data_IF_536163728524
#
_entry.id   IF_536163728524
#
_cell.length_a   1.000
_cell.length_b   1.000
_cell.length_c   1.000
_cell.angle_alpha   90.00
_cell.angle_beta   90.00
_cell.angle_gamma   90.00
#
_symmetry.space_group_name_H-M   'P 1'
#
loop_
_entity.id
_entity.type
_entity.pdbx_description
1 polymer ?
#
# COMPACT_ATOMS: atom_id res chain seq x y z
N UNK A 1 -16.94 -11.11 18.51
CA UNK A 1 -15.76 -10.27 18.37
C UNK A 1 -14.75 -11.73 17.80
N UNK A 2 -14.56 -12.07 19.50
CA UNK A 2 -13.65 -13.10 19.61
C UNK A 2 -14.29 -14.53 18.50
N UNK A 3 -15.85 -14.39 18.47
CA UNK A 3 -16.37 -15.44 17.46
C UNK A 3 -15.90 -15.09 15.90
N UNK A 4 -16.04 -14.11 15.41
CA UNK A 4 -15.76 -13.74 14.54
C UNK A 4 -14.31 -13.88 13.41
N UNK A 5 -13.67 -13.70 14.45
CA UNK A 5 -11.73 -13.83 14.40
C UNK A 5 -11.72 -15.67 14.21
N UNK A 6 -12.42 -16.38 14.86
CA UNK A 6 -12.42 -18.37 15.22
C UNK A 6 -13.25 -17.96 13.96
N UNK A 7 -14.23 -17.97 13.08
CA UNK A 7 -15.21 -18.47 12.24
C UNK A 7 -14.24 -17.85 11.57
N UNK A 8 -13.34 -16.77 10.79
CA UNK A 8 -12.45 -16.40 9.94
C UNK A 8 -11.10 -17.58 9.75
N UNK A 9 -10.57 -17.89 10.95
CA UNK A 9 -9.75 -19.23 10.88
C UNK A 9 -10.46 -20.21 10.56
N UNK A 10 -11.50 -20.69 10.88
CA UNK A 10 -12.16 -21.85 10.67
C UNK A 10 -12.52 -22.00 9.24
N UNK A 11 -12.96 -21.19 8.29
CA UNK A 11 -13.74 -20.69 7.22
C UNK A 11 -12.30 -21.21 6.20
N UNK A 12 -11.07 -20.59 6.73
CA UNK A 12 -9.68 -21.08 6.24
C UNK A 12 -8.93 -22.89 5.90
N UNK A 13 -8.74 -23.16 4.80
CA UNK A 13 -8.16 -24.42 4.22
C UNK A 13 -7.08 -24.28 3.97
N UNK A 14 -5.71 -25.18 4.51
CA UNK A 14 -4.17 -25.11 4.04
C UNK A 14 -3.50 -24.04 5.10
N UNK A 15 -2.07 -24.79 4.58
CA UNK A 15 -1.23 -24.50 5.58
C UNK A 15 -0.81 -23.05 5.16
N UNK A 16 -0.66 -22.41 3.56
CA UNK A 16 -0.46 -20.98 3.21
C UNK A 16 -1.43 -19.87 3.96
N UNK A 17 -2.85 -20.61 4.05
CA UNK A 17 -3.74 -19.79 4.73
C UNK A 17 -3.98 -19.53 5.98
N UNK A 18 -3.75 -20.72 6.93
CA UNK A 18 -3.61 -20.81 8.42
C UNK A 18 -1.99 -19.91 8.26
N UNK A 19 -0.96 -19.52 7.61
CA UNK A 19 0.17 -18.70 8.29
C UNK A 19 -0.30 -17.34 7.86
N UNK A 20 -0.95 -17.47 6.60
CA UNK A 20 -1.19 -16.27 6.05
C UNK A 20 -2.69 -15.01 7.47
N UNK A 21 -3.84 -16.14 8.02
CA UNK A 21 -4.73 -15.41 8.99
C UNK A 21 -3.65 -15.62 9.81
N UNK A 22 -2.91 -15.89 10.49
CA UNK A 22 -2.04 -16.18 11.88
C UNK A 22 -1.62 -14.72 11.86
N UNK A 23 -0.52 -14.65 11.00
CA UNK A 23 -0.27 -13.19 10.56
C UNK A 23 -0.69 -12.55 10.38
N UNK A 24 -1.69 -12.03 9.78
CA UNK A 24 -2.60 -11.13 9.50
C UNK A 24 -3.04 -10.75 11.85
N UNK A 25 -3.96 -11.88 12.42
CA UNK A 25 -4.14 -11.20 13.66
C UNK A 25 -3.08 -11.22 14.69
N UNK A 26 -1.95 -11.51 14.43
CA UNK A 26 -0.58 -11.00 15.19
C UNK A 26 -0.31 -9.25 15.53
N UNK A 27 -0.69 -8.50 13.97
CA UNK A 27 -0.31 -7.85 14.34
C UNK A 27 -1.52 -6.46 13.03
N UNK A 28 -2.91 -7.02 13.56
CA UNK A 28 -3.66 -6.34 12.90
C UNK A 28 -3.60 -5.26 14.04
N UNK A 29 -4.72 -4.08 13.67
CA UNK A 29 -4.85 -2.73 14.02
C UNK A 29 -5.91 -3.10 15.36
N UNK A 30 -5.74 -3.31 16.81
CA UNK A 30 -6.85 -3.11 17.24
C UNK A 30 -8.37 -2.37 17.09
N UNK A 31 -8.39 -1.30 16.43
CA UNK A 31 -9.90 -1.39 15.79
C UNK A 31 -10.23 -2.12 15.02
N UNK A 32 -9.43 -2.97 14.23
CA UNK A 32 -9.41 -3.62 13.16
C UNK A 32 -9.99 -4.60 13.90
N UNK A 33 -9.69 -5.35 14.57
CA UNK A 33 -10.41 -6.50 16.00
C UNK A 33 -11.58 -6.08 16.25
N UNK A 34 -12.15 -5.28 16.22
CA UNK A 34 -13.35 -4.96 16.73
C UNK A 34 -14.28 -4.26 15.77
N UNK A 35 -13.67 -4.15 14.43
CA UNK A 35 -14.69 -3.61 13.30
C UNK A 35 -14.76 -4.27 11.93
N UNK A 36 -13.52 -4.46 11.58
CA UNK A 36 -13.96 -6.26 10.37
C UNK A 36 -14.54 -7.18 10.56
N UNK A 37 -15.42 -7.76 9.78
CA UNK A 37 -15.66 -8.75 9.82
C UNK A 37 -15.06 -10.17 9.41
N UNK A 38 -15.57 -11.25 9.41
CA UNK A 38 -14.77 -12.42 9.71
C UNK A 38 -14.44 -12.89 7.83
N UNK A 39 -15.62 -12.77 7.79
CA UNK A 39 -15.63 -12.97 5.71
C UNK A 39 -14.29 -12.20 4.89
N UNK A 40 -14.49 -10.43 5.51
CA UNK A 40 -14.23 -9.90 4.88
C UNK A 40 -12.58 -9.78 4.78
N UNK A 41 -11.52 -10.65 6.04
CA UNK A 41 -10.55 -11.00 6.53
C UNK A 41 -10.08 -12.24 5.58
N UNK A 42 -10.97 -12.89 6.18
CA UNK A 42 -10.91 -14.74 5.09
C UNK A 42 -10.36 -14.12 3.54
N UNK A 43 -11.66 -13.85 2.77
CA UNK A 43 -11.33 -13.51 1.70
C UNK A 43 -10.44 -12.72 1.58
N UNK A 44 -9.74 -11.47 2.20
CA UNK A 44 -8.15 -10.64 1.54
C UNK A 44 -7.42 -12.26 1.66
N UNK A 45 -7.06 -13.00 2.65
CA UNK A 45 -6.46 -13.85 2.96
C UNK A 45 -6.20 -14.75 1.55
N UNK A 46 -7.71 -15.47 1.98
CA UNK A 46 -8.10 -16.38 0.29
C UNK A 46 -7.50 -16.10 -1.18
N UNK A 47 -7.63 -14.72 -1.48
CA UNK A 47 -7.14 -13.47 -2.98
C UNK A 47 -5.61 -13.51 -2.37
N UNK A 48 -5.32 -13.16 -1.63
CA UNK A 48 -3.17 -13.22 -1.50
C UNK A 48 -2.71 -14.14 -1.20
N UNK A 49 -3.38 -15.46 -0.87
CA UNK A 49 -2.40 -16.60 -1.54
C UNK A 49 -3.06 -17.28 -2.85
N UNK A 50 -4.12 -17.20 -3.22
CA UNK A 50 -4.14 -17.15 -4.61
C UNK A 50 -3.22 -16.56 -5.75
N UNK A 51 -3.33 -15.31 -5.60
CA UNK A 51 -2.37 -14.42 -5.57
C UNK A 51 -0.55 -14.94 -5.67
N UNK A 52 -0.53 -15.16 -4.37
CA UNK A 52 0.80 -16.22 -4.34
C UNK A 52 1.49 -16.86 -5.50
N UNK A 53 0.58 -18.43 -5.39
CA UNK A 53 0.30 -18.82 -6.35
C UNK A 53 0.58 -18.64 -7.75
N UNK A 54 -0.04 -17.50 -8.51
CA UNK A 54 -0.33 -17.63 -9.68
C UNK A 54 0.40 -16.55 -10.39
N UNK A 55 0.78 -15.52 -9.36
CA UNK A 55 0.99 -14.39 -10.35
C UNK A 55 2.96 -14.53 -10.63
N UNK A 56 3.35 -13.83 -11.69
CA UNK A 56 4.57 -14.28 -11.74
C UNK A 56 5.13 -12.75 -10.98
N UNK A 57 4.95 -11.65 -10.22
CA UNK A 57 5.61 -11.11 -9.18
C UNK A 57 5.78 -11.93 -8.08
N UNK A 58 4.91 -12.54 -7.75
CA UNK A 58 4.19 -12.53 -6.15
C UNK A 58 5.21 -14.27 -5.82
N UNK A 59 5.14 -15.10 -7.10
CA UNK A 59 5.03 -16.76 -6.76
C UNK A 59 6.71 -16.84 -5.99
N UNK A 60 8.15 -15.87 -6.39
CA UNK A 60 9.18 -16.40 -5.83
C UNK A 60 9.26 -15.35 -4.55
N UNK A 61 9.01 -14.13 -3.87
CA UNK A 61 9.33 -13.38 -3.34
C UNK A 61 9.77 -14.43 -1.55
N UNK A 62 10.27 -13.48 -1.03
CA UNK A 62 10.46 -13.81 0.28
C UNK A 62 9.30 -13.92 1.32
N UNK A 63 9.18 -15.08 2.21
CA UNK A 63 7.90 -15.01 3.26
C UNK A 63 7.40 -13.87 3.46
N UNK A 64 8.70 -12.89 4.20
CA UNK A 64 8.58 -11.77 4.80
C UNK A 64 8.19 -10.79 4.32
N UNK A 65 8.17 -10.98 2.57
CA UNK A 65 7.56 -9.83 1.67
C UNK A 65 6.43 -9.65 1.71
N UNK A 66 5.94 -11.08 1.17
CA UNK A 66 4.67 -11.49 1.18
C UNK A 66 4.03 -10.89 1.76
N UNK A 67 4.43 -11.49 3.13
CA UNK A 67 3.60 -11.36 4.75
C UNK A 67 3.11 -9.79 4.74
N UNK A 68 4.45 -9.24 4.37
CA UNK A 68 4.29 -7.41 5.39
C UNK A 68 3.83 -6.92 4.01
N UNK A 69 3.53 -6.69 2.82
CA UNK A 69 3.52 -6.11 1.40
C UNK A 69 3.01 -6.44 0.52
N UNK A 70 2.47 -7.72 0.53
CA UNK A 70 1.32 -8.70 -0.49
C UNK A 70 0.03 -8.53 0.33
N UNK A 71 0.15 -9.80 1.32
CA UNK A 71 -0.86 -10.09 1.85
C UNK A 71 -1.51 -8.77 2.77
N UNK A 72 -1.30 -7.55 3.58
CA UNK A 72 -2.18 -7.23 3.99
C UNK A 72 -3.20 -6.37 3.51
N UNK A 73 -4.53 -6.60 3.92
CA UNK A 73 -5.68 -5.38 3.29
C UNK A 73 -5.67 -4.40 3.11
N UNK A 74 -4.58 -3.54 4.31
CA UNK A 74 -4.58 -2.11 4.33
C UNK A 74 -3.07 -1.46 4.34
N UNK A 75 -3.53 -0.36 4.34
CA UNK A 75 -2.15 0.86 4.45
C UNK A 75 -1.72 1.61 5.33
N UNK A 76 -3.30 2.17 5.97
CA UNK A 76 -3.34 3.40 7.23
C UNK A 76 -4.73 3.67 7.70
N UNK A 77 -5.75 4.18 7.89
CA UNK A 77 -6.59 4.32 8.19
C UNK A 77 -8.08 4.17 7.01
N UNK A 78 -7.99 3.79 5.99
CA UNK A 78 -8.81 3.79 5.24
C UNK A 78 -9.67 2.72 4.85
N UNK A 79 -11.10 2.71 4.57
CA UNK A 79 -12.21 2.15 4.95
C UNK A 79 -11.48 0.67 4.82
N UNK A 80 -11.64 -0.23 5.96
CA UNK A 80 -11.42 -1.93 4.94
C UNK A 80 -12.65 -2.46 3.96
N UNK A 81 -12.33 -2.76 2.78
CA UNK A 81 -13.34 -3.39 2.05
C UNK A 81 -12.61 -4.61 1.01
N UNK A 82 -13.28 -5.55 0.50
CA UNK A 82 -13.17 -6.54 -0.71
C UNK A 82 -12.23 -5.68 -1.95
N UNK A 83 -11.41 -5.09 -1.88
CA UNK A 83 -11.05 -4.35 -3.31
C UNK A 83 -10.04 -5.39 -4.48
N UNK A 84 -9.79 -6.35 -3.50
CA UNK A 84 -8.82 -7.46 -4.19
C UNK A 84 -9.23 -8.01 -5.72
N UNK A 85 -10.68 -8.34 -5.50
CA UNK A 85 -10.94 -9.13 -6.47
C UNK A 85 -11.39 -8.40 -8.18
N UNK A 86 -11.73 -7.34 -7.58
CA UNK A 86 -12.23 -5.93 -8.94
C UNK A 86 -10.72 -5.73 -9.21
N UNK A 87 -10.11 -5.19 -8.68
CA UNK A 87 -9.42 -4.70 -9.21
C UNK A 87 -7.65 -5.72 -9.83
N UNK A 88 -7.66 -7.31 -9.00
CA UNK A 88 -7.16 -8.37 -10.14
C UNK A 88 -7.80 -8.19 -11.53
N UNK A 89 -9.08 -8.51 -11.10
CA UNK A 89 -9.82 -8.42 -12.55
C UNK A 89 -9.76 -7.52 -13.83
N UNK A 90 -9.50 -6.23 -13.15
CA UNK A 90 -9.24 -5.21 -14.24
C UNK A 90 -7.95 -5.02 -14.71
N UNK A 91 -7.15 -5.61 -14.12
CA UNK A 91 -5.86 -5.30 -14.09
C UNK A 91 -4.50 -6.04 -13.95
N UNK A 92 -4.98 -7.17 -14.10
CA UNK A 92 -4.01 -8.39 -13.70
C UNK A 92 -3.56 -8.77 -15.18
N UNK A 93 -4.39 -8.92 -16.65
CA UNK A 93 -3.55 -8.63 -17.65
C UNK A 93 -2.47 -7.77 -18.01
N UNK A 94 -3.16 -6.68 -17.94
CA UNK A 94 -1.91 -5.40 -17.90
C UNK A 94 -0.61 -5.66 -17.18
N UNK A 95 -0.91 -6.20 -15.75
CA UNK A 95 0.62 -6.16 -15.09
C UNK A 95 1.21 -7.61 -16.16
N UNK A 96 0.69 -8.56 -16.07
CA UNK A 96 1.34 -10.09 -16.07
C UNK A 96 1.37 -10.38 -17.78
N UNK A 97 1.26 -9.28 -18.77
CA UNK A 97 1.94 -8.91 -19.68
C UNK A 97 2.97 -8.48 -19.92
N UNK A 98 3.31 -7.66 -19.22
CA UNK A 98 4.49 -6.64 -18.98
C UNK A 98 5.88 -8.04 -19.10
N UNK A 99 6.57 -7.22 -19.62
CA UNK A 99 8.43 -8.43 -19.64
C UNK A 99 8.88 -8.37 -18.53
N UNK A 100 8.47 -6.66 -17.46
CA UNK A 100 9.19 -6.96 -15.92
C UNK A 100 8.28 -6.17 -15.38
N UNK A 101 8.68 -6.15 -14.21
CA UNK A 101 7.57 -5.38 -12.49
C UNK A 101 7.78 -4.28 -12.92
N UNK A 102 8.94 -3.86 -13.10
CA UNK A 102 8.66 -2.44 -13.54
C UNK A 102 7.62 -1.39 -14.36
N UNK A 103 7.54 -2.61 -15.96
CA UNK A 103 6.84 -2.05 -16.84
C UNK A 103 5.38 -2.42 -16.77
N UNK A 104 5.40 -3.79 -15.58
CA UNK A 104 3.80 -3.54 -15.20
C UNK A 104 3.43 -2.69 -14.50
N UNK A 105 4.04 -2.09 -13.05
CA UNK A 105 3.27 -1.10 -12.40
C UNK A 105 3.68 0.12 -13.29
N UNK A 106 4.67 0.20 -14.18
CA UNK A 106 4.35 1.88 -15.09
C UNK A 106 2.97 1.61 -16.19
N UNK A 107 2.68 0.61 -16.41
CA UNK A 107 1.14 0.03 -17.09
C UNK A 107 0.12 0.26 -16.44
N UNK A 108 0.31 -0.35 -15.28
CA UNK A 108 -0.34 -0.29 -13.79
C UNK A 108 -1.42 1.36 -13.61
N UNK A 109 0.02 2.16 -13.52
CA UNK A 109 -0.44 3.74 -13.29
C UNK A 109 -1.13 4.04 -14.15
N UNK A 110 -0.30 4.14 -15.49
CA UNK A 110 -1.32 4.91 -17.02
C UNK A 110 -2.79 4.50 -17.17
N UNK A 111 -2.97 3.24 -16.37
CA UNK A 111 -4.22 2.40 -17.20
C UNK A 111 -5.44 2.82 -16.19
N UNK A 112 -4.78 3.31 -14.61
CA UNK A 112 -5.75 2.60 -14.08
C UNK A 112 -6.29 4.12 -13.72
N UNK A 113 -6.03 5.24 -13.73
CA UNK A 113 -6.73 6.46 -13.39
C UNK A 113 -7.57 6.83 -14.69
N UNK A 114 -7.30 6.27 -16.04
CA UNK A 114 -7.86 6.49 -16.98
C UNK A 114 -9.20 5.59 -16.90
N UNK A 115 -9.09 4.50 -16.55
CA UNK A 115 -10.25 3.27 -16.47
C UNK A 115 -11.29 3.98 -15.73
N UNK A 116 -10.34 4.15 -13.92
CA UNK A 116 -11.41 4.39 -13.10
C UNK A 116 -11.99 6.10 -12.84
N UNK A 117 -11.61 6.78 -13.64
CA UNK A 117 -11.87 8.29 -14.20
C UNK A 117 -11.39 8.85 -12.94
N UNK A 118 -10.46 8.65 -12.71
CA UNK A 118 -9.75 9.51 -11.02
C UNK A 118 -8.71 11.22 -11.51
N UNK A 119 -8.93 11.58 -11.16
CA UNK A 119 -7.89 12.66 -11.02
C UNK A 119 -7.77 13.64 -9.69
N UNK A 120 -6.65 14.08 -9.69
CA UNK A 120 -5.58 14.83 -8.28
C UNK A 120 -6.80 16.55 -8.16
N UNK A 121 -6.69 16.41 -6.94
CA UNK A 121 -7.29 17.38 -5.96
C UNK A 121 -6.61 17.45 -4.56
N UNK A 122 -5.89 18.67 -3.94
CA UNK A 122 -5.49 18.68 -2.86
C UNK A 122 -6.77 18.59 -1.92
N UNK A 123 -8.05 18.75 -1.96
CA UNK A 123 -9.51 19.46 -1.12
C UNK A 123 -10.45 19.14 -1.65
N UNK A 124 -10.93 18.45 -2.86
CA UNK A 124 -12.07 18.28 -3.35
C UNK A 124 -12.56 16.91 -3.07
N UNK A 125 -11.23 16.09 -2.30
CA UNK A 125 -11.87 14.88 -1.42
C UNK A 125 -12.85 14.64 -0.64
N UNK A 126 -13.44 13.87 -0.52
CA UNK A 126 -14.31 14.28 1.13
C UNK A 126 -13.50 13.50 2.43
N UNK A 127 -12.56 12.85 1.95
CA UNK A 127 -11.30 12.98 3.28
C UNK A 127 -10.13 12.35 2.31
N UNK A 128 -8.99 12.33 3.46
CA UNK A 128 -7.36 11.97 2.54
C UNK A 128 -7.18 10.29 2.35
N UNK A 129 -7.78 9.89 2.96
CA UNK A 129 -7.32 8.20 3.17
C UNK A 129 -8.57 7.47 2.89
N UNK A 130 -8.89 7.82 1.52
CA UNK A 130 -9.88 7.00 0.66
C UNK A 130 -9.66 5.77 0.80
N UNK A 131 -10.45 4.52 1.07
CA UNK A 131 -10.53 3.70 0.26
C UNK A 131 -10.39 3.16 -1.38
N UNK A 132 -10.14 2.24 -2.02
CA UNK A 132 -10.07 2.31 -3.86
C UNK A 132 -11.47 2.25 -3.74
N UNK A 133 -12.82 1.77 -3.40
CA UNK A 133 -14.03 2.53 -3.95
C UNK A 133 -14.14 3.70 -3.21
N UNK A 134 -13.80 4.51 -2.31
CA UNK A 134 -14.23 5.92 -1.85
C UNK A 134 -13.77 6.78 -3.10
N UNK A 135 -12.52 6.31 -3.24
CA UNK A 135 -11.41 7.25 -4.32
C UNK A 135 -12.06 6.96 -5.83
N UNK A 136 -12.85 5.81 -6.10
CA UNK A 136 -13.46 5.11 -7.53
C UNK A 136 -14.65 6.18 -7.72
N UNK A 137 -15.22 6.16 -6.89
CA UNK A 137 -16.56 6.97 -6.65
C UNK A 137 -16.70 7.92 -6.63
N UNK A 138 -15.71 9.26 -5.84
CA UNK A 138 -15.44 10.54 -5.74
C UNK A 138 -15.11 11.24 -7.07
N UNK A 139 -14.02 10.21 -7.98
CA UNK A 139 -13.06 10.45 -9.13
C UNK A 139 -12.12 11.50 -8.93
N UNK A 140 -11.94 11.69 -7.74
CA UNK A 140 -10.90 12.84 -6.91
C UNK A 140 -10.54 12.15 -6.04
N UNK A 141 -9.01 12.45 -6.01
CA UNK A 141 -8.11 11.82 -4.15
C UNK A 141 -6.58 13.15 -4.60
N UNK A 142 -6.13 13.16 -3.18
CA UNK A 142 -4.84 13.93 -2.85
C UNK A 142 -3.73 12.27 -3.56
N UNK A 143 -2.22 13.15 -3.07
CA UNK A 143 -1.63 11.82 -3.17
C UNK A 143 -1.44 10.77 -2.05
N UNK A 144 -2.19 10.71 -1.12
CA UNK A 144 -2.67 9.92 -0.06
C UNK A 144 -3.57 8.47 -1.00
N UNK A 145 -4.68 9.46 -1.17
CA UNK A 145 -5.78 8.47 -1.91
C UNK A 145 -5.21 8.02 -3.10
N UNK A 146 -4.41 8.51 -4.02
CA UNK A 146 -3.77 7.86 -5.39
C UNK A 146 -2.91 7.03 -4.67
N UNK A 147 -2.30 7.07 -3.84
CA UNK A 147 -0.85 6.16 -3.41
C UNK A 147 -1.65 4.60 -2.68
N UNK A 148 -2.86 4.68 -2.19
CA UNK A 148 -3.43 3.97 -1.66
C UNK A 148 -4.14 3.31 -2.53
N UNK A 149 -5.18 3.85 -3.98
CA UNK A 149 -5.55 2.95 -4.74
C UNK A 149 -4.47 2.31 -6.10
N UNK A 150 -3.31 2.84 -6.03
CA UNK A 150 -2.01 2.56 -6.59
C UNK A 150 -1.56 1.38 -6.30
N UNK A 151 -1.40 1.36 -5.22
CA UNK A 151 -0.58 0.57 -4.01
C UNK A 151 -1.52 -1.03 -3.72
N UNK A 152 -2.78 -0.73 -3.64
CA UNK A 152 -4.09 -1.81 -3.59
C UNK A 152 -4.10 -2.84 -4.84
N UNK A 153 -3.65 -1.90 -6.41
CA UNK A 153 -3.78 -1.90 -7.63
C UNK A 153 -2.84 -3.61 -7.88
N UNK A 154 -1.41 -2.61 -7.51
CA UNK A 154 0.17 -3.80 -7.26
C UNK A 154 -0.22 -4.72 -6.49
N UNK A 155 -0.46 -4.41 -5.27
CA UNK A 155 -1.33 -5.91 -4.05
C UNK A 155 -2.21 -7.02 -4.77
N UNK A 156 -3.13 -6.60 -5.42
CA UNK A 156 -4.07 -7.24 -6.24
C UNK A 156 -3.67 -8.00 -7.52
N UNK A 157 -2.49 -7.55 -8.28
CA UNK A 157 -2.18 -8.77 -8.86
C UNK A 157 -0.63 -9.31 -8.58
N UNK A 158 -0.36 -9.12 -7.55
CA UNK A 158 0.93 -9.64 -6.32
C UNK A 158 2.20 -9.21 -6.79
N UNK A 159 2.20 -7.85 -6.93
CA UNK A 159 3.44 -7.03 -7.02
C UNK A 159 3.45 -6.28 -5.41
N UNK A 160 4.79 -6.63 -4.53
CA UNK A 160 4.68 -6.03 -3.30
C UNK A 160 5.03 -4.32 -3.28
N UNK A 161 3.70 -3.83 -2.65
CA UNK A 161 3.83 -2.62 -2.41
C UNK A 161 3.51 -2.25 -1.39
N UNK A 162 3.82 -1.08 -0.45
CA UNK A 162 3.42 0.18 0.62
C UNK A 162 3.77 1.28 0.08
N UNK A 163 3.08 1.96 1.31
CA UNK A 163 2.90 3.50 1.09
C UNK A 163 4.38 4.45 1.83
N UNK A 164 4.95 5.18 1.34
CA UNK A 164 5.77 6.04 1.22
C UNK A 164 5.61 7.14 1.84
N UNK A 165 6.04 8.67 2.38
CA UNK A 165 5.95 9.82 2.56
C UNK A 165 6.71 10.54 3.81
N UNK A 166 6.90 11.71 3.29
CA UNK A 166 7.52 12.66 4.28
C UNK A 166 6.23 13.27 4.75
N UNK A 167 5.98 13.91 6.05
CA UNK A 167 5.12 14.38 6.94
C UNK A 167 5.17 16.24 6.82
N UNK A 168 6.41 16.43 6.20
CA UNK A 168 6.42 18.06 5.46
C UNK A 168 7.70 17.75 4.60
N UNK A 169 7.68 18.77 3.94
CA UNK A 169 9.41 19.09 3.23
C UNK A 169 10.40 19.67 4.06
N UNK A 170 11.38 19.94 4.08
CA UNK A 170 12.24 20.61 4.80
C UNK A 170 12.43 22.32 4.65
N UNK A 171 11.56 22.22 3.41
CA UNK A 171 10.71 24.20 3.15
C UNK A 171 9.76 24.04 3.74
N UNK A 172 9.02 23.37 4.31
CA UNK A 172 7.83 23.77 4.73
C UNK A 172 6.96 23.60 3.90
N UNK A 173 7.12 23.44 2.63
CA UNK A 173 5.86 23.00 1.46
C UNK A 173 4.91 22.18 1.49
N UNK A 174 4.57 21.52 2.98
CA UNK A 174 3.81 20.94 2.67
C UNK A 174 4.18 19.38 2.62
N UNK A 175 3.20 18.26 3.10
CA UNK A 175 3.12 17.07 2.70
C UNK A 175 3.34 16.08 1.52
N UNK A 176 3.93 14.76 1.33
CA UNK A 176 3.83 14.23 0.00
C UNK A 176 3.68 12.76 0.56
N UNK A 177 2.90 12.11 -0.17
CA UNK A 177 2.47 10.44 -0.19
C UNK A 177 3.17 9.85 -1.47
N UNK A 178 3.92 8.72 -1.91
CA UNK A 178 3.85 8.16 -2.60
C UNK A 178 4.14 6.30 -2.47
N UNK A 179 4.02 5.85 -3.85
CA UNK A 179 4.28 3.84 -3.27
C UNK A 179 5.47 4.00 -3.17
N UNK A 180 5.86 3.13 -2.76
CA UNK A 180 7.16 2.17 -3.20
C UNK A 180 6.64 0.30 -3.33
N UNK A 181 7.36 0.39 -4.27
CA UNK A 181 7.09 -1.71 -4.62
C UNK A 181 8.43 -2.09 -4.37
N UNK A 182 8.35 -3.71 -4.14
CA UNK A 182 10.03 -4.25 -4.02
C UNK A 182 9.89 -5.30 -5.29
N UNK A 183 11.25 -4.94 -5.95
CA UNK A 183 11.54 -5.67 -7.08
C UNK A 183 13.42 -6.08 -6.79
N UNK A 184 13.28 -7.41 -6.75
CA UNK A 184 14.29 -8.16 -6.49
C UNK A 184 15.45 -7.30 -5.74
N UNK A 185 15.18 -7.30 -3.96
CA UNK A 185 15.75 -7.27 -3.55
C UNK A 185 15.79 -5.81 -2.45
N UNK A 186 15.07 -4.60 -3.57
CA UNK A 186 14.95 -3.32 -3.76
C UNK A 186 13.36 -3.16 -3.44
N UNK A 187 13.50 -1.55 -2.82
CA UNK A 187 12.43 -0.65 -2.92
C UNK A 187 12.53 0.44 -3.62
N UNK A 188 11.70 0.27 -4.68
CA UNK A 188 11.48 1.44 -5.73
C UNK A 188 10.35 2.35 -5.57
N UNK A 189 10.63 3.52 -5.72
CA UNK A 189 9.54 4.44 -5.64
C UNK A 189 8.61 4.85 -7.02
N UNK A 190 7.72 4.90 -6.52
CA UNK A 190 6.54 5.45 -7.60
C UNK A 190 5.66 6.35 -7.59
N UNK A 191 5.82 7.37 -8.53
CA UNK A 191 5.05 8.62 -7.90
C UNK A 191 3.59 8.01 -8.72
N UNK A 192 2.35 8.21 -8.01
CA UNK A 192 1.26 8.11 -8.92
C UNK A 192 0.56 9.29 -9.55
N UNK A 193 -0.07 9.32 -10.99
CA UNK A 193 -0.51 9.93 -11.38
C UNK A 193 0.36 10.57 -12.14
N UNK A 194 1.18 10.07 -13.24
CA UNK A 194 1.75 11.36 -13.85
C UNK A 194 3.59 10.38 -13.26
N UNK A 195 3.61 9.69 -12.74
CA UNK A 195 4.91 8.71 -12.74
C UNK A 195 5.81 8.53 -13.89
N UNK A 196 6.86 8.56 -14.39
CA UNK A 196 7.54 8.18 -15.24
C UNK A 196 8.21 6.86 -15.23
N UNK A 197 7.75 5.66 -14.21
CA UNK A 197 7.80 4.64 -13.62
C UNK A 197 8.52 4.60 -12.74
N UNK A 198 9.44 3.65 -12.40
CA UNK A 198 10.30 3.56 -11.18
C UNK A 198 11.36 5.17 -10.90
N UNK A 199 11.70 5.38 -10.29
CA UNK A 199 12.87 6.35 -9.55
C UNK A 199 12.56 7.51 -10.33
N UNK A 200 11.48 7.92 -10.83
CA UNK A 200 11.25 9.18 -11.56
C UNK A 200 10.06 9.99 -11.01
N UNK A 201 10.50 11.63 -10.14
CA UNK A 201 9.41 11.70 -9.32
C UNK A 201 9.55 13.52 -9.72
N UNK A 202 8.85 14.02 -9.41
CA UNK A 202 8.91 15.60 -9.77
C UNK A 202 9.71 16.28 -8.18
N UNK A 203 9.31 15.80 -7.38
CA UNK A 203 9.55 15.89 -5.88
C UNK A 203 11.43 15.24 -5.64
N UNK A 204 12.53 15.03 -6.45
CA UNK A 204 13.19 14.12 -6.11
C UNK A 204 14.46 15.06 -5.64
N UNK A 205 14.33 16.86 -6.21
CA UNK A 205 15.26 17.39 -5.35
C UNK A 205 15.27 17.98 -3.82
N UNK A 206 13.51 18.05 -3.33
CA UNK A 206 13.34 17.27 -2.16
C UNK A 206 13.83 16.57 -1.69
N UNK A 207 13.56 15.94 -2.00
CA UNK A 207 13.79 14.60 -1.10
C UNK A 207 15.39 14.07 -0.66
N UNK A 208 16.33 14.87 -1.50
CA UNK A 208 17.63 15.22 -1.43
C UNK A 208 18.04 16.15 -0.09
N UNK A 209 16.90 16.55 0.24
CA UNK A 209 17.46 17.86 1.85
C UNK A 209 16.56 17.28 2.57
N UNK A 210 15.96 15.85 3.49
CA UNK A 210 15.57 14.83 4.26
C UNK A 210 16.14 15.11 5.15
N UNK A 211 15.41 15.21 6.58
CA UNK A 211 16.51 15.61 7.78
C UNK A 211 16.20 14.43 8.38
N UNK A 212 16.98 12.93 8.66
CA UNK A 212 16.50 12.45 9.57
C UNK A 212 16.32 12.35 11.52
N UNK A 213 16.94 13.48 11.47
CA UNK A 213 16.93 13.81 12.72
C UNK A 213 15.91 14.46 13.55
N UNK A 214 15.17 14.90 12.75
CA UNK A 214 13.62 15.64 13.09
C UNK A 214 12.90 14.43 12.32
N UNK A 215 11.70 13.72 12.97
CA UNK A 215 10.43 13.10 12.40
C UNK A 215 9.45 13.79 12.04
N UNK A 216 9.29 15.34 11.60
CA UNK A 216 8.80 16.06 10.95
C UNK A 216 9.60 15.76 9.24
N UNK A 217 10.65 15.58 9.24
CA UNK A 217 11.27 16.09 7.70
C UNK A 217 12.04 14.40 7.51
N UNK A 218 11.85 13.60 8.23
CA UNK A 218 12.07 11.63 8.18
C UNK A 218 11.57 11.53 6.72
N UNK A 219 11.77 10.86 5.86
CA UNK A 219 10.93 10.09 5.38
C UNK A 219 10.35 7.96 5.69
N UNK A 220 9.41 7.86 5.69
CA UNK A 220 8.64 6.95 6.54
C UNK A 220 8.05 5.99 5.65
N UNK A 221 7.89 4.55 5.34
CA UNK A 221 7.62 4.12 4.86
C UNK A 221 6.70 2.94 5.77
N UNK A 222 5.08 2.76 5.09
CA UNK A 222 4.61 2.19 6.37
C UNK A 222 4.49 0.60 6.22
N UNK A 223 4.61 -0.38 7.54
CA UNK A 223 4.65 -1.54 7.41
C UNK A 223 3.60 -2.05 8.25
N UNK A 224 3.47 -3.21 8.20
CA UNK A 224 2.52 -3.89 8.64
C UNK A 224 3.00 -4.60 9.75
N UNK A 225 4.32 -5.14 10.04
CA UNK A 225 5.08 -5.67 11.82
C UNK A 225 5.15 -3.94 12.62
N UNK A 226 5.05 -4.45 13.27
CA UNK A 226 5.55 -3.54 14.34
C UNK A 226 7.23 -2.99 14.40
N UNK A 227 7.76 -1.93 14.08
CA UNK A 227 8.68 -1.66 13.66
C UNK A 227 9.66 -0.82 14.72
N UNK A 228 8.57 -0.09 16.08
CA UNK A 228 9.30 0.36 17.22
C UNK A 228 8.58 2.58 17.04
N UNK A 229 8.32 2.71 15.56
CA UNK A 229 7.75 4.13 14.81
C UNK A 229 6.62 3.88 14.11
N UNK A 230 5.93 4.86 13.99
CA UNK A 230 4.92 4.70 13.14
C UNK A 230 4.90 5.71 12.14
N UNK A 231 3.71 5.73 11.11
CA UNK A 231 3.61 6.60 9.67
C UNK A 231 2.59 7.64 9.76
N UNK A 232 3.90 8.70 10.04
CA UNK A 232 2.77 10.30 10.60
C UNK A 232 1.35 10.52 9.51
N UNK A 233 0.28 10.25 10.21
CA UNK A 233 -0.98 11.01 9.45
C UNK A 233 -1.31 12.24 9.34
N UNK A 234 -1.25 13.19 8.70
CA UNK A 234 -1.59 14.70 8.76
C UNK A 234 -2.75 14.81 9.02
N UNK A 235 -3.71 14.01 8.23
CA UNK A 235 -5.24 13.98 8.88
C UNK A 235 -5.74 13.32 10.17
N UNK A 236 -4.79 12.64 10.55
CA UNK A 236 -4.81 12.24 12.48
C UNK A 236 -3.82 12.37 13.21
N UNK A 237 -3.25 13.22 13.33
CA UNK A 237 -1.84 13.13 13.78
C UNK A 237 -1.70 12.03 15.43
N UNK A 238 -3.06 12.08 15.91
CA UNK A 238 -2.54 11.42 16.71
C UNK A 238 -2.70 10.16 17.17
N UNK A 239 -3.30 9.57 15.52
CA UNK A 239 -2.93 7.95 15.33
C UNK A 239 -1.87 7.38 15.26
N UNK A 240 -1.33 6.62 16.45
CA UNK A 240 -0.14 5.97 16.14
C UNK A 240 -0.53 4.76 15.45
N UNK A 241 -1.18 3.91 15.27
CA UNK A 241 -1.56 2.78 14.67
C UNK A 241 -0.96 1.71 13.75
N UNK A 242 -0.09 2.83 13.11
CA UNK A 242 0.24 2.18 12.00
C UNK A 242 1.71 2.29 11.68
N UNK A 243 2.49 0.87 11.88
CA UNK A 243 4.10 0.99 12.04
C UNK A 243 4.70 1.98 10.80
N UNK A 244 5.75 2.02 10.79
CA UNK A 244 6.75 2.54 10.09
C UNK A 244 8.04 2.51 9.95
N UNK A 245 8.47 2.03 9.04
CA UNK A 245 10.49 2.53 8.86
C UNK A 245 10.94 3.09 8.22
N UNK A 246 11.96 4.55 8.81
CA UNK A 246 12.68 5.46 8.51
C UNK A 246 13.37 5.09 7.38
N UNK A 247 13.02 5.57 5.91
CA UNK A 247 13.88 5.44 4.63
C UNK A 247 14.65 6.19 4.50
N UNK A 248 15.06 7.37 4.91
CA UNK A 248 15.27 8.53 4.64
C UNK A 248 16.70 8.43 4.10
N UNK A 249 17.73 7.41 5.00
CA UNK A 249 19.27 7.15 3.84
C UNK A 249 19.20 6.24 2.28
N UNK A 250 17.83 6.11 2.16
CA UNK A 250 17.70 5.21 0.49
C UNK A 250 17.44 6.48 -0.04
N UNK A 251 16.64 7.30 0.12
CA UNK A 251 16.49 8.13 -0.66
C UNK A 251 17.99 9.83 -0.94
N UNK A 252 18.44 9.47 0.41
CA UNK A 252 19.45 9.97 0.77
C UNK A 252 20.70 10.06 -0.17
N UNK A 253 20.91 8.39 -0.91
CA UNK A 253 21.58 7.76 -1.56
C UNK A 253 21.23 7.59 -3.36
N UNK A 254 19.97 8.87 -3.57
CA UNK A 254 19.94 8.54 -4.80
C UNK A 254 20.77 9.45 -5.43
N UNK A 255 21.14 8.91 -6.80
CA UNK A 255 22.07 9.78 -7.67
C UNK A 255 22.26 11.70 -7.74
#
# INVERSE_FOLDING_TARGET
RRGELVAAIESLEGEDALEAIAFLLAFIPERDLTTISADLLAGHVEEAVAIRRTSPFCRDLPDEIFLNDVLPHMFVGERRESWRPELRERFAEIAWSAPTQAEAVHRLDQELWKRMGVVYHPSKRPKTDQSPSETIDCGVASCTGLSILLASTCRSVGIPARLAGVPMWHDDSGNHTWVEVWDDGRWQFVEALGGEGYGKAWWLEKIAKVNPDDPLYTVWATSYRPTGSHFPLEWDPEDGSIPAVDVSARYLALP
#
